data_IF_649833946692
#
_entry.id   IF_649833946692
#
_cell.length_a   1.000
_cell.length_b   1.000
_cell.length_c   1.000
_cell.angle_alpha   90.00
_cell.angle_beta   90.00
_cell.angle_gamma   90.00
#
_symmetry.space_group_name_H-M   'P 1'
#
loop_
_entity.id
_entity.type
_entity.pdbx_description
1 polymer ?
#
# COMPACT_ATOMS: atom_id res chain seq x y z
N UNK A 1 17.10 10.38 2.90
CA UNK A 1 15.48 10.34 2.13
C UNK A 1 16.11 8.62 1.40
N UNK A 2 15.63 7.68 2.25
CA UNK A 2 15.51 6.21 1.28
C UNK A 2 13.97 5.98 1.41
N UNK A 3 13.78 6.13 -0.09
CA UNK A 3 12.33 6.01 -0.35
C UNK A 3 12.34 3.84 -0.42
N UNK A 4 10.62 3.86 0.15
CA UNK A 4 10.59 2.71 0.14
C UNK A 4 10.54 2.34 -1.10
N UNK A 5 11.72 1.12 -1.65
CA UNK A 5 11.77 0.55 -3.01
C UNK A 5 11.27 -0.30 -3.04
N UNK A 6 9.98 -0.42 -3.81
CA UNK A 6 9.17 -0.71 -4.80
C UNK A 6 10.38 -1.52 -6.11
N UNK A 7 10.61 -2.43 -6.32
CA UNK A 7 11.41 -2.91 -6.77
C UNK A 7 11.22 -2.59 -8.97
N UNK A 8 11.30 -1.46 -9.36
CA UNK A 8 11.08 -1.04 -10.64
C UNK A 8 11.80 -1.74 -11.65
N UNK A 9 11.04 -2.31 -12.26
CA UNK A 9 11.78 -3.64 -13.74
C UNK A 9 11.10 -2.35 -14.65
N UNK A 10 11.85 -1.89 -15.61
CA UNK A 10 11.63 -1.22 -16.66
C UNK A 10 10.90 -0.12 -16.84
N UNK A 11 11.45 0.81 -16.96
CA UNK A 11 11.03 2.61 -17.83
C UNK A 11 11.65 2.79 -19.02
N UNK A 12 10.10 3.28 -19.64
CA UNK A 12 9.96 3.53 -20.70
C UNK A 12 9.85 4.92 -20.39
N UNK A 13 11.40 5.58 -20.67
CA UNK A 13 11.48 6.94 -20.80
C UNK A 13 10.71 7.71 -21.85
N UNK A 14 9.41 8.18 -22.00
CA UNK A 14 8.88 9.43 -22.58
C UNK A 14 9.11 10.52 -21.71
N UNK A 15 9.69 11.67 -22.74
CA UNK A 15 10.32 13.00 -21.79
C UNK A 15 9.16 13.85 -21.40
N UNK A 16 9.48 13.80 -20.09
CA UNK A 16 8.48 15.09 -19.03
C UNK A 16 7.24 15.31 -19.51
N UNK A 17 6.89 15.03 -17.77
CA UNK A 17 5.91 14.98 -17.17
C UNK A 17 4.45 14.65 -16.44
N UNK A 18 4.97 13.43 -16.43
CA UNK A 18 4.50 11.96 -15.75
C UNK A 18 5.19 10.79 -16.28
N UNK A 19 5.45 9.96 -15.28
CA UNK A 19 5.60 8.52 -15.51
C UNK A 19 4.91 7.51 -14.89
N UNK A 20 4.40 6.68 -15.91
CA UNK A 20 3.85 5.34 -15.99
C UNK A 20 4.93 4.26 -15.87
N UNK A 21 4.53 3.58 -14.91
CA UNK A 21 5.50 2.09 -14.66
C UNK A 21 4.30 1.05 -14.43
N UNK A 22 5.56 -0.27 -14.85
CA UNK A 22 4.78 -1.33 -14.02
C UNK A 22 5.97 -2.40 -13.51
N UNK A 23 5.25 -2.97 -12.37
CA UNK A 23 6.25 -4.43 -11.69
C UNK A 23 5.50 -5.39 -11.56
N UNK A 24 6.30 -6.57 -11.96
CA UNK A 24 5.94 -7.84 -11.23
C UNK A 24 7.27 -8.45 -10.12
N UNK A 25 6.42 -8.99 -9.18
CA UNK A 25 7.31 -9.84 -8.16
C UNK A 25 6.55 -11.15 -7.97
N UNK A 26 7.21 -11.53 -7.46
CA UNK A 26 7.19 -13.48 -6.92
C UNK A 26 7.50 -12.90 -5.10
N UNK A 27 7.08 -13.38 -4.13
CA UNK A 27 7.19 -13.73 -2.93
C UNK A 27 6.84 -15.21 -2.60
N UNK A 28 7.35 -15.44 -1.65
CA UNK A 28 7.17 -16.89 -0.86
C UNK A 28 5.78 -16.86 -0.13
N UNK A 29 5.11 -15.53 0.49
CA UNK A 29 3.87 -15.45 1.11
C UNK A 29 3.53 -13.89 0.61
N UNK A 30 2.84 -13.54 0.53
CA UNK A 30 2.13 -11.98 0.71
C UNK A 30 1.40 -11.83 2.10
N UNK A 31 2.30 -11.43 2.85
CA UNK A 31 2.03 -10.69 4.12
C UNK A 31 1.95 -8.90 3.77
N UNK A 32 0.79 -8.73 4.79
CA UNK A 32 0.40 -7.44 4.59
C UNK A 32 -0.28 -7.21 6.29
N UNK A 33 0.61 -6.03 6.30
CA UNK A 33 0.19 -5.69 7.98
C UNK A 33 0.98 -6.60 9.41
N UNK A 34 1.59 -8.01 9.08
CA UNK A 34 2.01 -8.49 9.87
C UNK A 34 1.07 -9.91 9.57
N UNK A 35 0.02 -9.78 8.82
CA UNK A 35 -0.87 -11.06 8.43
C UNK A 35 -0.54 -11.87 7.07
N UNK A 36 -0.61 -13.27 6.83
CA UNK A 36 -0.60 -13.82 5.25
C UNK A 36 -1.76 -13.44 5.03
N UNK A 37 -1.36 -13.20 3.32
CA UNK A 37 -2.83 -13.25 3.08
C UNK A 37 -2.78 -13.95 1.51
N UNK A 38 -1.55 -15.03 1.23
CA UNK A 38 -1.63 -15.68 0.33
C UNK A 38 -1.61 -17.21 0.99
N UNK A 39 -1.33 -17.27 1.91
CA UNK A 39 -0.90 -18.54 2.76
C UNK A 39 0.05 -19.46 1.99
N UNK A 40 1.16 -18.81 1.69
CA UNK A 40 1.84 -19.31 0.32
C UNK A 40 2.48 -18.57 -0.51
N UNK A 41 3.08 -19.21 -1.79
CA UNK A 41 3.62 -17.75 -2.89
C UNK A 41 2.68 -17.30 -3.71
N UNK A 42 3.13 -15.95 -4.12
CA UNK A 42 2.39 -15.16 -4.60
C UNK A 42 2.87 -14.64 -5.78
N UNK A 43 2.33 -14.18 -6.79
CA UNK A 43 2.54 -13.17 -7.55
C UNK A 43 2.03 -12.06 -7.89
N UNK A 44 2.42 -10.74 -7.44
CA UNK A 44 2.09 -9.35 -7.24
C UNK A 44 2.56 -8.74 -7.99
N UNK A 45 1.85 -7.51 -8.73
CA UNK A 45 2.44 -6.68 -9.63
C UNK A 45 1.09 -5.70 -9.35
N UNK A 46 1.47 -4.35 -10.66
CA UNK A 46 0.64 -3.05 -10.82
C UNK A 46 1.39 -1.99 -11.70
N UNK A 47 0.46 -0.86 -12.14
CA UNK A 47 0.77 0.05 -12.81
C UNK A 47 0.67 1.07 -12.02
N UNK A 48 1.74 1.80 -12.07
CA UNK A 48 2.02 3.49 -11.26
C UNK A 48 2.11 4.10 -12.47
N UNK A 49 1.01 5.75 -11.73
CA UNK A 49 0.85 6.76 -12.35
C UNK A 49 2.03 7.48 -11.89
N UNK A 50 2.90 8.81 -11.83
CA UNK A 50 3.10 9.40 -11.25
C UNK A 50 3.60 10.81 -11.68
N UNK A 51 3.08 11.49 -10.95
CA UNK A 51 3.40 13.14 -11.76
C UNK A 51 4.03 14.10 -11.44
N UNK A 52 4.19 15.11 -12.02
CA UNK A 52 5.33 15.92 -11.55
C UNK A 52 4.80 16.90 -10.32
N UNK A 53 5.08 17.23 -9.34
CA UNK A 53 4.21 17.83 -8.10
C UNK A 53 3.92 16.93 -6.84
N UNK A 54 3.77 15.51 -7.16
CA UNK A 54 3.72 14.42 -5.97
C UNK A 54 2.26 13.89 -6.05
N UNK A 55 1.41 13.95 -7.47
CA UNK A 55 -0.08 13.18 -7.43
C UNK A 55 0.93 11.75 -8.16
N UNK A 56 0.04 11.06 -7.56
CA UNK A 56 0.39 9.41 -7.98
C UNK A 56 -0.71 8.77 -8.45
N UNK A 57 -1.32 8.17 -8.73
CA UNK A 57 -2.28 7.00 -9.05
C UNK A 57 -1.93 5.61 -9.19
N UNK A 58 -2.53 4.60 -9.04
CA UNK A 58 -2.35 3.15 -9.83
C UNK A 58 -3.20 2.11 -9.26
N UNK A 59 -2.49 1.06 -10.13
CA UNK A 59 -3.56 -0.29 -9.41
C UNK A 59 -2.76 -1.46 -9.29
N UNK A 60 -3.09 -2.13 -8.25
CA UNK A 60 -1.88 -3.48 -7.64
C UNK A 60 -2.90 -4.96 -7.69
N UNK A 61 -2.43 -5.47 -8.02
CA UNK A 61 -2.81 -7.37 -7.62
C UNK A 61 -2.00 -8.47 -6.77
N UNK A 62 -2.54 -9.45 -6.25
CA UNK A 62 -2.17 -10.60 -6.00
C UNK A 62 -3.33 -11.68 -6.22
N UNK A 63 -2.70 -12.90 -6.07
CA UNK A 63 -2.95 -13.42 -5.56
C UNK A 63 -3.22 -13.86 -4.04
N UNK A 64 -4.25 -13.95 -3.55
CA UNK A 64 -4.79 -14.55 -2.09
C UNK A 64 -5.69 -15.66 -1.53
N UNK A 65 -5.57 -15.79 -0.65
CA UNK A 65 -5.94 -17.15 -0.32
C UNK A 65 -6.76 -17.27 1.23
N UNK A 66 -7.80 -17.09 1.85
CA UNK A 66 -8.52 -16.56 3.05
C UNK A 66 -9.68 -17.93 3.54
N UNK A 67 -9.16 -18.84 2.30
CA UNK A 67 -10.40 -20.12 2.76
C UNK A 67 -11.60 -19.95 2.54
N UNK A 68 -12.04 -18.95 2.16
CA UNK A 68 -13.12 -18.20 1.98
C UNK A 68 -14.12 -18.06 0.43
N UNK A 69 -13.24 -18.39 -0.39
CA UNK A 69 -13.34 -18.27 -1.93
C UNK A 69 -12.60 -17.18 -2.75
N UNK A 70 -12.03 -16.38 -1.74
CA UNK A 70 -11.63 -15.07 -2.90
C UNK A 70 -9.76 -16.06 -3.01
N UNK A 71 -9.88 -15.49 -4.20
CA UNK A 71 -8.58 -15.82 -5.16
C UNK A 71 -7.62 -14.83 -5.32
N UNK A 72 -7.93 -13.51 -5.60
CA UNK A 72 -7.73 -12.38 -6.05
C UNK A 72 -7.91 -11.20 -5.29
N UNK A 73 -6.75 -10.37 -5.47
CA UNK A 73 -7.18 -8.97 -4.54
C UNK A 73 -6.92 -8.35 -6.09
N UNK A 74 -7.37 -6.93 -6.10
CA UNK A 74 -7.05 -5.97 -6.58
C UNK A 74 -7.30 -4.36 -5.93
N UNK A 75 -6.11 -3.31 -5.86
CA UNK A 75 -6.19 -2.23 -5.52
C UNK A 75 -6.18 -1.25 -6.22
N UNK A 76 -6.95 -0.17 -5.92
CA UNK A 76 -7.23 1.03 -7.21
C UNK A 76 -6.65 2.11 -5.68
N UNK A 77 -5.54 3.01 -6.02
CA UNK A 77 -5.10 3.86 -5.10
C UNK A 77 -4.60 5.45 -5.75
N UNK A 78 -5.41 6.51 -4.96
CA UNK A 78 -4.30 7.63 -5.80
C UNK A 78 -3.80 8.59 -4.58
N UNK A 79 -3.18 9.60 -4.76
CA UNK A 79 -2.50 10.09 -3.31
C UNK A 79 -1.91 10.81 -3.82
N UNK A 80 -1.14 12.18 -2.76
CA UNK A 80 -0.18 13.36 -3.28
C UNK A 80 0.48 13.40 -2.18
N UNK A 81 1.85 13.17 -2.61
CA UNK A 81 3.44 13.22 -1.42
C UNK A 81 3.93 14.34 -1.56
N UNK A 82 4.05 14.88 -0.62
CA UNK A 82 5.09 16.36 -0.84
C UNK A 82 6.00 16.37 0.27
N UNK A 83 6.81 17.60 0.29
CA UNK A 83 7.51 17.62 2.07
C UNK A 83 7.37 18.81 2.71
N UNK A 84 7.45 18.92 3.49
CA UNK A 84 7.08 20.26 4.55
C UNK A 84 8.72 20.51 5.26
N UNK A 85 9.29 20.93 4.99
CA UNK A 85 10.94 20.96 5.67
C UNK A 85 11.81 19.85 5.49
N UNK A 86 11.82 18.98 6.60
CA UNK A 86 12.65 17.28 6.60
C UNK A 86 11.43 16.82 6.92
N UNK A 87 10.18 16.74 6.76
CA UNK A 87 8.96 15.75 6.77
C UNK A 87 8.64 15.50 5.45
N UNK A 88 8.46 14.61 5.27
CA UNK A 88 7.75 13.71 3.94
C UNK A 88 6.34 13.72 4.60
N UNK A 89 5.36 13.88 3.96
CA UNK A 89 3.83 13.76 3.30
C UNK A 89 3.23 13.07 2.63
N UNK A 90 2.45 11.97 2.67
CA UNK A 90 1.54 11.55 1.48
C UNK A 90 0.22 11.37 2.39
N UNK A 91 -0.53 11.69 1.53
CA UNK A 91 -1.90 11.42 1.68
C UNK A 91 -1.96 11.11 0.54
N UNK A 92 -3.56 9.72 1.00
CA UNK A 92 -4.35 9.34 -0.11
C UNK A 92 -5.39 8.37 0.19
N UNK A 93 -5.97 7.57 -0.92
CA UNK A 93 -6.82 6.44 -0.73
C UNK A 93 -7.04 5.70 -1.56
N UNK A 94 -6.84 4.54 -0.90
CA UNK A 94 -7.06 3.90 -1.18
C UNK A 94 -8.37 2.76 -1.21
N UNK A 95 -8.85 1.49 -2.47
CA UNK A 95 -9.86 0.91 -2.14
C UNK A 95 -9.02 -0.57 -2.65
N UNK A 96 -9.48 -1.76 -1.64
CA UNK A 96 -9.39 -2.84 -1.65
C UNK A 96 -10.57 -3.81 -2.30
N UNK A 97 -9.77 -4.40 -3.46
CA UNK A 97 -11.40 -5.19 -4.12
C UNK A 97 -10.75 -6.78 -4.29
N UNK A 98 -11.62 -7.54 -4.07
CA UNK A 98 -11.67 -8.86 -4.47
C UNK A 98 -12.54 -9.83 -4.90
N UNK A 99 -12.26 -9.41 -6.25
CA UNK A 99 -13.79 -9.82 -7.00
C UNK A 99 -14.24 -10.87 -6.90
N UNK A 100 -13.75 -12.07 -6.97
CA UNK A 100 -14.39 -13.44 -6.39
C UNK A 100 -15.13 -13.58 -5.70
N UNK A 101 -14.75 -12.63 -4.36
CA UNK A 101 -15.86 -12.41 -3.29
C UNK A 101 -17.12 -11.83 -3.36
N UNK A 102 -17.99 -12.52 -3.17
CA UNK A 102 -19.89 -12.03 -2.88
C UNK A 102 -19.96 -11.74 -1.45
N UNK A 103 -19.00 -11.78 -0.52
CA UNK A 103 -19.59 -11.84 0.86
C UNK A 103 -19.07 -10.58 1.80
N UNK A 104 -18.48 -9.23 0.87
CA UNK A 104 -18.38 -7.91 1.15
C UNK A 104 -16.99 -7.77 2.47
N UNK A 105 -16.08 -8.32 1.50
CA UNK A 105 -14.56 -8.11 1.79
C UNK A 105 -13.94 -7.06 1.35
N UNK A 106 -14.23 -6.69 0.72
CA UNK A 106 -14.04 -5.20 -0.09
C UNK A 106 -13.99 -3.90 1.06
N UNK A 107 -13.40 -3.12 1.01
CA UNK A 107 -12.93 -2.04 1.90
C UNK A 107 -12.03 -0.78 1.51
N UNK A 108 -12.22 0.44 1.98
CA UNK A 108 -11.74 1.21 1.35
C UNK A 108 -10.80 2.35 2.43
N UNK A 109 -9.70 2.92 2.44
CA UNK A 109 -9.32 3.83 3.34
C UNK A 109 -8.54 5.03 2.86
N UNK A 110 -8.89 6.02 3.48
CA UNK A 110 -8.18 7.25 3.68
C UNK A 110 -7.06 7.03 4.35
N UNK A 111 -5.97 7.54 3.91
CA UNK A 111 -4.37 7.58 4.95
C UNK A 111 -3.35 8.74 4.76
N UNK A 112 -2.61 8.71 6.09
CA UNK A 112 -1.83 9.57 5.95
C UNK A 112 -0.83 9.15 6.75
N UNK A 113 0.87 9.30 5.78
CA UNK A 113 2.12 8.78 5.96
C UNK A 113 2.83 9.71 6.16
N UNK A 114 3.79 9.82 7.77
CA UNK A 114 4.72 10.68 8.13
C UNK A 114 6.06 10.13 7.81
N UNK A 115 7.57 10.81 7.24
CA UNK A 115 8.46 10.73 7.33
C UNK A 115 9.26 11.26 7.87
N UNK A 116 9.99 10.87 8.77
CA UNK A 116 11.36 11.94 9.12
C UNK A 116 12.56 10.82 9.50
N UNK A 117 13.73 11.55 8.16
CA UNK A 117 14.92 10.54 8.28
C UNK A 117 14.45 9.11 8.14
N UNK A 118 14.95 7.91 9.65
CA UNK A 118 14.48 6.79 9.44
C UNK A 118 13.13 6.36 10.14
N UNK A 119 12.50 7.13 10.71
CA UNK A 119 10.95 7.43 11.15
C UNK A 119 9.72 7.42 10.12
N UNK A 120 9.32 6.47 10.53
CA UNK A 120 7.80 6.60 9.81
C UNK A 120 6.58 7.04 10.57
N UNK A 121 5.85 7.16 10.37
CA UNK A 121 4.22 6.94 11.15
C UNK A 121 3.30 6.98 9.60
N UNK A 122 2.01 6.11 10.49
CA UNK A 122 1.38 5.52 9.05
C UNK A 122 0.45 5.64 9.45
N UNK A 123 -1.27 6.38 9.58
CA UNK A 123 -2.66 6.20 9.53
C UNK A 123 -3.68 5.93 8.82
N UNK A 124 -4.32 4.95 8.92
CA UNK A 124 -5.17 4.85 7.82
C UNK A 124 -6.70 4.76 8.78
N UNK A 125 -7.58 5.38 8.01
CA UNK A 125 -8.91 5.63 8.73
C UNK A 125 -9.72 4.66 7.26
N UNK A 126 -10.20 3.59 8.06
CA UNK A 126 -11.34 2.53 7.44
C UNK A 126 -12.45 3.22 6.94
N UNK A 127 -12.85 2.99 5.98
CA UNK A 127 -14.69 3.83 5.32
C UNK A 127 -15.27 2.77 5.90
N UNK A 128 -16.61 2.79 5.46
CA UNK A 128 -18.07 2.32 5.68
C UNK A 128 -17.54 1.16 6.90
N UNK A 129 -17.32 1.51 7.74
CA UNK A 129 -17.10 0.43 9.21
C UNK A 129 -15.78 -0.56 9.32
N UNK A 130 -14.87 -0.16 8.03
CA UNK A 130 -13.60 -1.09 8.39
C UNK A 130 -12.56 -0.24 9.79
N UNK A 131 -12.08 -1.02 9.96
CA UNK A 131 -11.24 -0.58 11.35
C UNK A 131 -9.91 0.76 10.69
N UNK A 132 -9.83 1.24 11.86
CA UNK A 132 -8.90 2.23 11.62
C UNK A 132 -7.85 1.45 11.57
N UNK A 133 -6.32 1.73 10.99
CA UNK A 133 -4.90 1.32 11.36
C UNK A 133 -3.97 2.06 11.41
N UNK A 134 -3.24 1.55 12.82
CA UNK A 134 -1.91 2.63 13.05
C UNK A 134 -0.53 2.62 12.76
N UNK A 135 0.18 2.54 12.57
CA UNK A 135 1.81 2.42 12.25
C UNK A 135 3.04 3.15 12.24
N UNK A 136 3.86 2.67 13.45
CA UNK A 136 5.28 3.41 13.59
C UNK A 136 6.05 2.17 13.01
N UNK A 137 7.02 2.85 12.24
CA UNK A 137 8.17 2.27 11.35
C UNK A 137 9.79 3.20 11.68
N UNK A 138 10.59 2.13 11.80
CA UNK A 138 12.12 2.75 11.98
C UNK A 138 13.02 2.12 11.22
N UNK A 139 14.03 2.57 10.00
CA UNK A 139 14.73 2.06 8.99
C UNK A 139 16.34 1.81 10.53
N UNK A 140 16.74 0.87 9.90
CA UNK A 140 18.01 0.53 10.62
C UNK A 140 19.01 -0.37 9.55
N UNK A 141 19.81 0.62 8.66
CA UNK A 141 20.32 0.22 7.61
C UNK A 141 19.95 -0.05 6.17
N UNK A 142 19.74 -1.79 5.72
CA UNK A 142 19.33 -2.10 4.99
C UNK A 142 17.91 -2.98 5.49
N UNK A 143 17.25 -2.71 6.41
CA UNK A 143 16.12 -3.64 7.43
C UNK A 143 15.16 -2.58 8.21
N UNK A 144 14.30 -2.38 7.95
CA UNK A 144 12.78 -1.50 9.03
C UNK A 144 12.34 -2.54 9.85
N UNK A 145 12.06 -2.28 11.51
CA UNK A 145 10.86 -2.56 11.94
C UNK A 145 9.66 -1.69 11.67
N UNK A 146 8.55 -2.64 12.27
CA UNK A 146 7.27 -1.77 12.44
C UNK A 146 6.51 -2.64 13.27
N UNK A 147 5.43 -1.88 14.23
CA UNK A 147 4.84 -2.14 15.13
C UNK A 147 3.67 -1.04 14.56
N UNK A 148 2.44 -1.72 14.37
CA UNK A 148 1.27 -1.72 13.74
C UNK A 148 0.19 -2.20 14.77
N UNK A 149 -1.05 -1.91 14.94
CA UNK A 149 -2.36 -1.58 15.39
C UNK A 149 -3.60 -1.57 15.17
N UNK A 150 -5.01 -2.17 14.77
CA UNK A 150 -6.24 -1.80 14.86
C UNK A 150 -6.60 -1.32 15.82
N UNK A 151 -7.87 -0.11 15.68
CA UNK A 151 -8.25 0.31 16.79
C UNK A 151 -9.48 -0.58 17.08
N UNK A 152 -9.81 -1.00 17.55
CA UNK A 152 -10.91 -2.04 18.59
C UNK A 152 -12.12 -1.36 17.97
N UNK A 153 -12.74 -1.76 16.51
CA UNK A 153 -14.36 -1.37 16.24
C UNK A 153 -15.26 -1.99 17.34
N UNK A 154 -15.44 -0.67 18.02
CA UNK A 154 -16.10 -0.87 19.18
C UNK A 154 -17.66 -0.84 19.11
N UNK A 155 -18.75 -1.81 19.11
CA UNK A 155 -19.89 -2.02 18.69
C UNK A 155 -20.69 -0.83 19.22
N UNK A 156 -20.91 0.27 18.17
CA UNK A 156 -21.99 1.15 18.47
C UNK A 156 -23.43 0.92 17.94
#
# INVERSE_FOLDING_TARGET
MKRLLLLFIGVLSIPSFAAVSANVAFTSDYVWRGMTQSDGPAIQGGFDFEAEGGFYAGLWGSNVNFNDGAGSELDYYAGYGFSLGDVGVDIGYIAFDYPENQTGLDFEEIYLGLSFGDLGLFFASGQDGAPDYTEVSYGIGPVSISYGTYDDVSDN
#
